data_IF_988722458158
#
_entry.id   IF_988722458158
#
_cell.length_a   1.000
_cell.length_b   1.000
_cell.length_c   1.000
_cell.angle_alpha   90.00
_cell.angle_beta   90.00
_cell.angle_gamma   90.00
#
_symmetry.space_group_name_H-M   'P 1'
#
loop_
_entity.id
_entity.type
_entity.pdbx_description
1 polymer ?
#
# COMPACT_ATOMS: atom_id res chain seq x y z
N UNK A 1 -6.15 -9.80 6.08
CA UNK A 1 -5.13 -10.43 5.22
C UNK A 1 -4.78 -9.58 3.87
N UNK A 2 -3.99 -10.02 3.29
CA UNK A 2 -2.73 -9.82 2.03
C UNK A 2 -2.77 -10.65 1.41
N UNK A 3 -3.31 -10.28 0.20
CA UNK A 3 -3.57 -11.47 -0.88
C UNK A 3 -2.95 -11.02 -2.36
N UNK A 4 -1.60 -12.03 -2.82
CA UNK A 4 -0.96 -11.74 -3.36
C UNK A 4 -1.11 -12.51 -4.71
N UNK A 5 -0.78 -12.61 -6.08
CA UNK A 5 -0.65 -12.99 -7.13
C UNK A 5 0.92 -13.76 -7.78
N UNK A 6 1.79 -13.03 -7.00
CA UNK A 6 3.16 -13.62 -7.36
C UNK A 6 3.91 -12.96 -6.16
N UNK A 7 4.62 -14.36 -5.91
CA UNK A 7 3.67 -15.61 -5.98
C UNK A 7 2.53 -15.76 -5.02
N UNK A 8 1.76 -16.87 -5.68
CA UNK A 8 0.19 -16.56 -5.26
C UNK A 8 0.45 -17.17 -3.41
N UNK A 9 -0.16 -16.20 -2.99
CA UNK A 9 -0.23 -16.07 -1.30
C UNK A 9 -1.53 -15.53 -0.92
N UNK A 10 -1.67 -15.85 0.59
CA UNK A 10 -2.43 -15.13 1.34
C UNK A 10 -2.06 -15.21 2.66
N UNK A 11 -1.14 -13.52 3.04
CA UNK A 11 -0.71 -13.33 4.35
C UNK A 11 -1.91 -13.06 5.56
N UNK A 12 -1.74 -13.92 6.88
CA UNK A 12 -2.66 -12.94 7.40
C UNK A 12 -1.89 -11.92 8.46
N UNK A 13 -2.41 -10.51 8.46
CA UNK A 13 -2.07 -9.43 9.11
C UNK A 13 -2.64 -8.68 9.75
N UNK A 14 -3.38 -9.64 10.82
CA UNK A 14 -3.85 -9.19 11.73
C UNK A 14 -3.02 -8.56 13.10
N UNK A 15 -1.81 -9.12 12.98
CA UNK A 15 -0.77 -8.42 13.63
C UNK A 15 -0.67 -7.14 13.97
N UNK A 16 -0.99 -6.46 12.90
CA UNK A 16 -0.94 -4.92 12.65
C UNK A 16 -1.87 -4.48 13.58
N UNK A 17 -1.43 -3.00 14.12
CA UNK A 17 -2.11 -2.25 15.38
C UNK A 17 -3.02 -1.70 14.44
N UNK A 18 -4.38 -1.66 14.77
CA UNK A 18 -5.29 -0.78 14.04
C UNK A 18 -5.44 0.24 15.26
N UNK A 19 -4.94 1.47 14.25
CA UNK A 19 -4.91 3.07 15.23
C UNK A 19 -6.54 3.51 14.75
N UNK A 20 -6.80 3.79 13.55
CA UNK A 20 -7.89 4.03 12.78
C UNK A 20 -8.42 3.59 11.99
N UNK A 21 -9.73 3.35 12.25
CA UNK A 21 -10.63 2.99 11.07
C UNK A 21 -12.38 3.73 10.98
N UNK A 22 -12.38 4.22 9.53
CA UNK A 22 -13.59 4.20 9.30
C UNK A 22 -13.98 3.66 7.98
N UNK A 23 -15.39 4.51 7.52
CA UNK A 23 -15.86 3.52 5.61
C UNK A 23 -14.39 4.11 4.92
N UNK A 24 -13.54 5.34 4.73
CA UNK A 24 -12.97 5.75 3.75
C UNK A 24 -11.71 5.17 4.00
N UNK A 25 -10.84 5.09 5.03
CA UNK A 25 -9.34 4.96 6.01
C UNK A 25 -9.06 3.94 7.06
N UNK A 26 -8.02 3.06 6.97
CA UNK A 26 -7.47 2.47 8.10
C UNK A 26 -6.15 2.81 8.19
N UNK A 27 -6.23 3.43 9.16
CA UNK A 27 -4.80 3.41 9.96
C UNK A 27 -3.76 2.43 10.66
N UNK A 28 -2.69 2.02 10.23
CA UNK A 28 -2.39 1.05 11.03
C UNK A 28 -0.61 0.83 11.42
N UNK A 29 0.09 0.98 12.57
CA UNK A 29 1.15 0.16 12.79
C UNK A 29 1.43 -1.12 12.48
N UNK A 30 2.62 -1.21 12.29
CA UNK A 30 2.88 -2.47 11.46
C UNK A 30 4.95 -2.59 11.91
N UNK A 31 5.03 -4.02 12.41
CA UNK A 31 6.39 -4.67 12.15
C UNK A 31 6.66 -5.00 11.03
N UNK A 32 7.87 -5.26 10.17
CA UNK A 32 8.41 -5.89 9.79
C UNK A 32 7.98 -7.52 9.74
N UNK A 33 6.97 -8.58 8.83
CA UNK A 33 7.12 -9.67 9.28
C UNK A 33 8.22 -10.75 9.67
N UNK A 34 9.17 -10.10 8.89
CA UNK A 34 10.74 -10.45 8.76
C UNK A 34 11.53 -9.70 9.24
N UNK A 35 12.56 -10.25 10.35
CA UNK A 35 13.24 -8.77 10.31
C UNK A 35 14.04 -8.74 9.13
N UNK A 36 14.14 -6.92 8.96
CA UNK A 36 15.08 -6.38 7.81
C UNK A 36 15.95 -5.60 8.85
N UNK A 37 17.82 -5.52 8.39
CA UNK A 37 18.35 -4.74 8.96
C UNK A 37 18.41 -3.42 8.48
N UNK A 38 17.49 -3.28 7.24
CA UNK A 38 17.06 -1.89 6.62
C UNK A 38 16.20 -1.19 6.90
N UNK A 39 15.10 -1.92 7.46
CA UNK A 39 13.46 -1.16 8.09
C UNK A 39 13.07 -1.77 9.79
N UNK A 40 12.85 -0.68 10.55
CA UNK A 40 12.51 -1.24 11.76
C UNK A 40 10.93 -1.57 11.91
N UNK A 41 10.00 -0.80 11.14
CA UNK A 41 8.82 -0.50 11.71
C UNK A 41 8.15 0.41 10.43
N UNK A 42 6.87 0.31 10.68
CA UNK A 42 5.94 1.43 9.58
C UNK A 42 4.62 1.83 10.06
N UNK A 43 3.95 2.54 9.31
CA UNK A 43 3.08 3.30 9.36
C UNK A 43 2.43 3.45 7.66
N UNK A 44 0.73 2.99 8.21
CA UNK A 44 0.19 3.05 6.20
C UNK A 44 -1.11 3.33 6.70
N UNK A 45 -1.63 4.12 5.84
CA UNK A 45 -2.76 4.76 5.37
C UNK A 45 -3.25 3.82 4.51
N UNK A 46 -4.44 3.36 4.41
CA UNK A 46 -4.73 2.48 3.60
C UNK A 46 -6.11 3.22 2.78
N UNK A 47 -6.50 3.74 2.02
CA UNK A 47 -7.79 4.03 0.88
C UNK A 47 -8.56 3.57 0.81
N UNK A 48 -9.67 2.87 1.44
CA UNK A 48 -10.10 1.61 1.22
C UNK A 48 -11.44 1.53 -0.20
N UNK A 49 -11.93 2.33 -0.54
CA UNK A 49 -12.31 2.98 -1.48
C UNK A 49 -11.64 3.36 -2.78
N UNK A 50 -10.66 4.46 -2.82
CA UNK A 50 -9.61 4.71 -3.80
C UNK A 50 -8.85 3.46 -4.35
N UNK A 51 -8.68 2.23 -3.46
CA UNK A 51 -7.42 1.91 -3.65
C UNK A 51 -6.23 1.82 -3.91
N UNK A 52 -5.78 2.27 -3.01
CA UNK A 52 -3.92 2.32 -2.53
C UNK A 52 -3.87 2.37 -1.21
N UNK A 53 -2.79 1.74 -0.65
CA UNK A 53 -2.11 2.18 0.48
C UNK A 53 -1.23 2.57 0.59
N UNK A 54 -1.07 3.79 1.37
CA UNK A 54 0.09 4.48 1.71
C UNK A 54 1.28 4.60 3.10
N UNK A 55 2.30 4.08 2.90
CA UNK A 55 3.11 3.23 3.51
C UNK A 55 4.16 3.97 4.30
N UNK A 56 4.41 4.77 5.57
CA UNK A 56 5.49 5.25 5.70
C UNK A 56 6.45 4.26 6.40
N UNK A 57 7.81 4.20 5.65
CA UNK A 57 8.43 3.46 5.97
C UNK A 57 9.57 3.87 7.03
N UNK A 58 9.95 3.58 8.50
CA UNK A 58 10.98 3.96 8.83
C UNK A 58 12.50 3.03 9.00
N UNK A 59 13.31 3.54 9.17
CA UNK A 59 14.72 2.94 9.54
C UNK A 59 15.00 2.67 11.26
N UNK A 60 15.97 2.47 12.02
CA UNK A 60 16.00 1.42 13.26
C UNK A 60 15.89 3.35 13.81
N UNK A 61 16.65 4.19 13.35
CA UNK A 61 16.20 5.15 14.23
C UNK A 61 15.46 6.40 14.01
N UNK A 62 14.68 5.91 13.20
CA UNK A 62 12.82 6.50 12.80
C UNK A 62 13.07 7.53 12.61
N UNK A 63 13.82 7.63 10.90
CA UNK A 63 14.22 8.63 10.73
C UNK A 63 13.09 7.93 8.81
N UNK A 64 12.56 8.24 8.62
CA UNK A 64 12.00 8.16 6.67
C UNK A 64 13.11 7.76 6.11
N UNK A 65 12.53 6.47 5.74
CA UNK A 65 13.68 5.39 4.77
C UNK A 65 13.15 6.04 3.20
N UNK A 66 11.94 5.64 3.10
CA UNK A 66 10.77 5.78 1.88
C UNK A 66 9.41 5.98 2.24
N UNK A 67 8.38 6.28 1.44
CA UNK A 67 7.35 6.05 1.21
C UNK A 67 7.17 5.06 0.32
N UNK A 68 6.03 4.40 0.63
CA UNK A 68 5.92 3.11 -0.62
C UNK A 68 4.30 2.78 -0.28
N UNK A 69 3.84 2.93 -1.76
CA UNK A 69 2.32 2.92 -2.22
C UNK A 69 2.00 1.84 -2.89
N UNK A 70 1.70 1.04 -2.47
CA UNK A 70 1.17 -0.28 -3.00
C UNK A 70 -0.61 0.13 -3.31
N UNK A 71 -0.81 -0.28 -4.99
CA UNK A 71 -2.12 0.12 -5.65
C UNK A 71 -2.67 -1.39 -5.48
N UNK A 72 -4.19 -1.73 -4.84
CA UNK A 72 -4.60 -2.15 -3.83
C UNK A 72 -6.73 -2.58 -4.44
N UNK A 73 -6.59 -3.50 -4.25
CA UNK A 73 -8.31 -3.66 -4.79
C UNK A 73 -8.52 -4.31 -2.95
N UNK A 74 -9.77 -3.86 -2.41
CA UNK A 74 -10.21 -4.34 -1.05
C UNK A 74 -11.44 -4.72 -1.01
N UNK A 75 -11.70 -5.54 -0.45
CA UNK A 75 -12.83 -6.86 -0.42
C UNK A 75 -12.95 -6.52 1.20
N UNK A 76 -13.84 -6.75 1.45
CA UNK A 76 -14.88 -7.06 2.91
C UNK A 76 -15.74 -7.96 2.97
N UNK A 77 -15.47 -8.71 3.86
CA UNK A 77 -16.60 -9.65 4.11
C UNK A 77 -18.08 -9.20 4.56
N UNK A 78 -19.55 -9.87 4.33
CA UNK A 78 -20.93 -9.46 4.56
C UNK A 78 -20.89 -8.85 5.85
N UNK A 79 -19.83 -9.09 7.09
CA UNK A 79 -20.12 -8.64 8.67
C UNK A 79 -19.63 -7.33 8.56
N UNK A 80 -18.46 -6.97 7.39
CA UNK A 80 -17.19 -5.89 7.44
C UNK A 80 -16.61 -5.99 8.61
N UNK A 81 -16.05 -7.03 9.05
CA UNK A 81 -15.34 -7.00 10.16
C UNK A 81 -13.60 -7.81 9.44
N UNK A 82 -13.48 -8.09 8.35
CA UNK A 82 -12.73 -9.01 7.49
C UNK A 82 -12.31 -8.47 6.41
N UNK A 83 -11.28 -7.30 6.09
CA UNK A 83 -10.55 -6.89 5.27
C UNK A 83 -9.53 -7.74 4.52
N UNK A 84 -9.62 -7.30 3.30
CA UNK A 84 -8.81 -8.08 2.27
C UNK A 84 -8.16 -7.36 1.23
N UNK A 85 -6.77 -7.30 1.62
CA UNK A 85 -6.04 -6.11 0.82
C UNK A 85 -5.42 -7.09 -0.65
N UNK A 86 -5.88 -6.98 -1.66
CA UNK A 86 -5.59 -7.70 -2.87
C UNK A 86 -4.40 -6.78 -3.53
N UNK A 87 -3.63 -7.06 -3.77
CA UNK A 87 -2.25 -6.28 -4.33
C UNK A 87 -2.72 -6.44 -5.59
N UNK A 88 -2.24 -5.43 -6.48
CA UNK A 88 -2.51 -5.37 -8.18
C UNK A 88 -1.52 -5.13 -8.79
N UNK A 89 -0.04 -5.87 -8.04
CA UNK A 89 1.12 -5.76 -8.44
C UNK A 89 1.70 -4.33 -8.72
N UNK A 90 1.43 -2.93 -9.47
CA UNK A 90 2.17 -1.82 -9.30
C UNK A 90 2.15 -1.07 -7.97
N UNK A 91 3.15 -0.69 -7.99
CA UNK A 91 3.95 -0.30 -6.85
C UNK A 91 4.25 0.88 -7.05
N UNK A 92 4.34 2.38 -6.18
CA UNK A 92 5.30 3.76 -6.24
C UNK A 92 5.77 3.86 -5.02
N UNK A 93 7.00 3.70 -5.14
CA UNK A 93 8.31 4.33 -4.15
C UNK A 93 8.58 5.71 -4.24
N UNK A 94 8.51 6.20 -3.12
CA UNK A 94 9.15 8.01 -3.34
C UNK A 94 10.26 8.19 -1.96
N UNK A 95 11.10 8.43 -2.67
CA UNK A 95 12.89 8.03 -1.86
C UNK A 95 12.77 9.61 -0.84
N UNK A 96 13.23 9.67 0.64
CA UNK A 96 13.57 10.76 0.78
C UNK A 96 13.71 12.13 0.02
N UNK A 97 15.00 11.91 -1.08
CA UNK A 97 15.29 13.08 -2.24
C UNK A 97 13.96 13.18 -3.05
N UNK A 98 12.62 12.88 -3.00
CA UNK A 98 11.44 12.93 -3.59
C UNK A 98 11.55 12.34 -4.95
N UNK A 99 12.59 11.52 -5.64
CA UNK A 99 12.57 10.76 -6.46
C UNK A 99 11.63 9.50 -6.51
N UNK A 100 10.92 9.78 -7.68
CA UNK A 100 9.75 8.56 -7.67
C UNK A 100 9.93 7.82 -8.56
N UNK A 101 9.58 6.73 -8.25
CA UNK A 101 9.88 4.66 -8.75
C UNK A 101 8.22 4.63 -8.67
N UNK A 102 7.86 3.65 -9.89
CA UNK A 102 7.04 3.03 -10.44
C UNK A 102 7.69 1.81 -10.64
N UNK A 103 7.11 0.60 -9.83
CA UNK A 103 7.86 -0.52 -9.53
C UNK A 103 6.65 -1.45 -10.53
N UNK A 104 7.78 -2.54 -11.00
CA UNK A 104 6.54 -4.02 -10.78
C UNK A 104 5.62 -3.99 -12.35
N UNK A 105 6.36 -3.54 -12.96
CA UNK A 105 5.34 -3.09 -14.50
C UNK A 105 5.66 -4.34 -15.48
N UNK A 106 6.76 -4.96 -15.19
CA UNK A 106 7.05 -6.23 -15.39
C UNK A 106 6.71 -7.44 -14.82
N UNK A 107 6.07 -7.62 -13.72
CA UNK A 107 5.35 -8.38 -13.34
C UNK A 107 3.93 -8.43 -13.76
N UNK A 108 3.33 -6.91 -13.80
CA UNK A 108 2.07 -6.22 -14.58
C UNK A 108 2.14 -7.63 -15.88
N UNK A 109 2.90 -7.24 -16.71
CA UNK A 109 2.85 -7.86 -18.14
C UNK A 109 3.36 -9.23 -18.06
N UNK A 110 4.00 -9.83 -16.81
CA UNK A 110 3.83 -11.28 -17.00
C UNK A 110 2.51 -11.76 -16.20
N UNK A 111 1.80 -11.30 -15.61
CA UNK A 111 0.98 -11.40 -14.83
C UNK A 111 -0.28 -11.39 -15.87
N UNK A 112 -0.55 -10.77 -16.94
CA UNK A 112 -1.49 -10.70 -17.63
C UNK A 112 -0.96 -11.85 -19.20
N UNK A 113 0.43 -11.60 -19.25
CA UNK A 113 0.61 -13.10 -20.50
C UNK A 113 0.37 -13.89 -20.00
N UNK A 114 0.42 -14.35 -18.91
CA UNK A 114 0.25 -15.88 -17.86
C UNK A 114 -1.36 -15.95 -17.53
N UNK A 115 -1.92 -15.19 -17.44
CA UNK A 115 -3.51 -14.89 -17.14
C UNK A 115 -3.72 -15.24 -15.36
N UNK A 116 -2.45 -14.79 -14.68
CA UNK A 116 -2.47 -14.77 -13.01
C UNK A 116 -3.43 -13.68 -12.99
N UNK A 117 -4.10 -12.61 -13.19
CA UNK A 117 -4.64 -11.66 -13.29
C UNK A 117 -5.66 -11.74 -14.46
N UNK A 118 -7.22 -10.94 -14.14
CA UNK A 118 -8.24 -10.91 -15.25
C UNK A 118 -7.35 -9.22 -15.93
N UNK A 119 -7.84 -9.20 -17.19
CA UNK A 119 -8.07 -7.97 -17.95
C UNK A 119 -8.32 -6.78 -17.32
N UNK A 120 -9.73 -7.01 -16.71
CA UNK A 120 -10.08 -6.25 -15.77
C UNK A 120 -9.45 -5.65 -14.30
N UNK A 121 -8.65 -6.02 -13.80
CA UNK A 121 -7.43 -6.18 -12.45
C UNK A 121 -6.54 -5.78 -13.49
N UNK A 122 -6.03 -5.80 -14.17
CA UNK A 122 -4.54 -5.17 -15.25
C UNK A 122 -5.07 -3.59 -15.64
N UNK A 123 -6.48 -3.68 -15.75
CA UNK A 123 -6.87 -1.73 -16.62
C UNK A 123 -7.34 -0.97 -14.89
N UNK A 124 -7.64 -2.16 -13.87
CA UNK A 124 -7.71 -1.06 -12.83
C UNK A 124 -6.57 -0.85 -11.82
N UNK A 125 -6.04 -1.88 -12.15
CA UNK A 125 -4.48 -1.28 -11.61
C UNK A 125 -3.63 -0.20 -12.18
N UNK A 126 -3.89 -0.30 -13.39
CA UNK A 126 -3.05 0.74 -14.48
C UNK A 126 -3.84 2.40 -13.80
N UNK A 127 -5.44 2.24 -13.77
CA UNK A 127 -5.84 3.47 -13.50
C UNK A 127 -5.85 3.83 -12.02
N UNK A 128 -5.73 3.12 -11.51
CA UNK A 128 -5.34 3.57 -10.10
C UNK A 128 -4.18 3.95 -9.82
N UNK A 129 -2.87 3.40 -10.56
CA UNK A 129 -1.94 3.64 -10.29
C UNK A 129 -1.29 4.83 -10.99
N UNK A 130 -1.93 5.81 -11.89
CA UNK A 130 -1.89 6.85 -12.86
C UNK A 130 -2.79 8.01 -11.73
N UNK A 131 -3.92 7.45 -11.00
CA UNK A 131 -4.65 8.70 -10.06
C UNK A 131 -3.92 9.00 -8.58
N UNK A 132 -3.25 7.83 -8.52
CA UNK A 132 -2.21 8.07 -7.55
C UNK A 132 -0.75 8.98 -7.57
N UNK A 133 -0.23 8.62 -9.21
CA UNK A 133 1.04 9.60 -9.85
C UNK A 133 0.60 11.04 -9.13
N UNK A 134 -0.58 11.33 -9.79
CA UNK A 134 -0.79 12.48 -10.21
C UNK A 134 -0.70 13.12 -9.10
N UNK A 135 -1.48 12.64 -8.04
CA UNK A 135 -1.10 12.92 -6.36
C UNK A 135 -0.21 13.11 -5.60
N UNK A 136 0.93 12.16 -5.89
CA UNK A 136 2.45 11.94 -5.74
C UNK A 136 3.01 13.49 -6.14
N UNK A 137 2.50 13.65 -7.51
CA UNK A 137 3.56 14.45 -8.50
C UNK A 137 3.19 15.82 -7.95
N UNK A 138 1.81 16.01 -7.60
CA UNK A 138 1.28 17.36 -6.97
C UNK A 138 1.69 17.42 -6.10
N UNK A 139 2.20 16.48 -5.11
CA UNK A 139 2.94 16.57 -3.03
C UNK A 139 1.56 16.73 -2.57
N UNK A 140 0.25 16.75 -2.86
CA UNK A 140 -1.00 16.47 -1.94
C UNK A 140 -0.88 15.41 -1.69
N UNK A 141 -0.74 14.21 -1.60
CA UNK A 141 -1.00 12.77 -1.02
C UNK A 141 -0.15 12.60 0.09
N UNK A 142 1.05 13.42 0.05
CA UNK A 142 2.13 13.32 1.15
C UNK A 142 1.75 14.31 2.32
N UNK A 143 1.59 15.25 1.92
CA UNK A 143 0.90 16.19 2.52
C UNK A 143 -0.46 15.81 4.05
N UNK A 144 -1.46 15.30 3.24
CA UNK A 144 -2.60 14.51 3.39
C UNK A 144 -1.88 13.67 4.52
N UNK A 145 -1.24 12.26 3.70
CA UNK A 145 -0.96 11.24 4.92
C UNK A 145 -0.03 11.76 6.00
N UNK A 146 0.66 12.82 6.14
CA UNK A 146 0.96 12.89 7.06
C UNK A 146 0.47 14.03 8.16
N UNK A 147 -0.42 14.66 7.86
CA UNK A 147 -1.49 15.42 8.27
C UNK A 147 -2.68 14.32 9.05
N UNK A 148 -2.87 12.97 8.42
CA UNK A 148 -3.62 11.63 9.44
C UNK A 148 -2.70 11.50 10.17
N UNK A 149 -1.68 10.86 9.59
CA UNK A 149 -0.65 10.10 10.61
C UNK A 149 -0.31 11.39 12.27
N UNK A 150 0.14 12.39 12.10
CA UNK A 150 0.44 13.56 13.23
C UNK A 150 -1.18 13.85 14.19
N UNK A 151 -2.34 13.50 13.51
CA UNK A 151 -3.28 13.05 14.37
C UNK A 151 -3.36 11.78 15.20
N UNK A 152 -2.79 10.98 15.16
CA UNK A 152 -2.30 9.53 16.18
C UNK A 152 -0.89 9.11 16.71
N UNK A 153 -0.33 10.61 16.47
CA UNK A 153 1.08 10.79 17.19
C UNK A 153 2.29 10.03 16.70
N UNK A 154 2.38 9.87 15.57
CA UNK A 154 2.69 9.44 14.60
C UNK A 154 4.22 10.14 13.21
#
# INVERSE_FOLDING_TARGET
FRVRFIPMEEVDISNDEVLFLNEDIMVTRWDPIHPRMDFAKGYSCTYLKKGYKISKVMNKDMELKYWYCDVIHVETDTAGKTYRLIDLLLDVKILPNRKVLVLDLDELAFAVENQLITHSQAGQSLRQCNSLLELVYSGELIEEVEGIFRKYCI
#
